data_IF_923359030269
#
_entry.id   IF_923359030269
#
_cell.length_a   1.000
_cell.length_b   1.000
_cell.length_c   1.000
_cell.angle_alpha   90.00
_cell.angle_beta   90.00
_cell.angle_gamma   90.00
#
_symmetry.space_group_name_H-M   'P 1'
#
loop_
_entity.id
_entity.type
_entity.pdbx_description
1 polymer ?
#
# COMPACT_ATOMS: atom_id res chain seq x y z
N UNK A 1 -33.00 -4.16 3.95
CA UNK A 1 -32.52 -2.92 5.40
C UNK A 1 -30.79 -2.99 5.54
N UNK A 2 -30.31 -2.63 5.48
CA UNK A 2 -28.74 -2.69 5.38
C UNK A 2 -28.44 -2.13 7.08
N UNK A 3 -27.74 -3.04 7.94
CA UNK A 3 -27.20 -3.35 9.33
C UNK A 3 -26.33 -2.19 9.28
N UNK A 4 -26.11 -1.12 10.24
CA UNK A 4 -25.37 -0.35 10.68
C UNK A 4 -24.19 -1.06 10.89
N UNK A 5 -22.55 -1.31 9.99
CA UNK A 5 -21.50 -1.87 10.62
C UNK A 5 -21.43 -1.64 11.96
N UNK A 6 -21.28 -2.46 12.94
CA UNK A 6 -20.27 -3.11 14.44
C UNK A 6 -19.15 -2.10 14.82
N UNK A 7 -19.46 -1.67 16.41
CA UNK A 7 -18.31 -0.98 16.35
C UNK A 7 -17.17 -1.17 16.37
N UNK A 8 -16.33 -2.75 16.30
CA UNK A 8 -15.62 -3.11 16.11
C UNK A 8 -15.64 -3.22 14.43
N UNK A 9 -16.21 -3.85 13.66
CA UNK A 9 -15.92 -3.96 12.34
C UNK A 9 -15.80 -2.24 11.94
N UNK A 10 -16.07 -0.86 12.30
CA UNK A 10 -15.31 0.48 12.10
C UNK A 10 -14.24 0.73 12.51
N UNK A 11 -14.16 -0.08 13.51
CA UNK A 11 -12.46 0.45 14.50
C UNK A 11 -11.38 -0.40 13.10
N UNK A 12 -12.13 -1.84 13.07
CA UNK A 12 -11.28 -2.59 11.84
C UNK A 12 -10.82 -1.51 10.76
N UNK A 13 -11.92 -1.07 9.84
CA UNK A 13 -11.92 -0.44 8.67
C UNK A 13 -10.87 1.01 8.74
N UNK A 14 -11.28 1.33 9.94
CA UNK A 14 -10.31 3.17 10.16
C UNK A 14 -8.78 2.26 10.42
N UNK A 15 -8.61 1.13 10.74
CA UNK A 15 -6.79 0.73 11.31
C UNK A 15 -6.36 -0.10 10.03
N UNK A 16 -7.36 -0.05 8.91
CA UNK A 16 -7.02 -0.67 7.55
C UNK A 16 -6.52 0.48 6.81
N UNK A 17 -7.20 1.45 7.08
CA UNK A 17 -7.41 2.64 5.88
C UNK A 17 -5.88 3.75 6.15
N UNK A 18 -5.86 3.49 7.75
CA UNK A 18 -4.81 4.16 8.27
C UNK A 18 -3.39 3.63 7.48
N UNK A 19 -3.77 2.27 7.73
CA UNK A 19 -2.45 1.54 6.98
C UNK A 19 -1.81 1.74 5.79
N UNK A 20 -3.09 1.89 4.93
CA UNK A 20 -3.11 1.69 4.01
C UNK A 20 -2.29 3.12 3.01
N UNK A 21 -3.06 4.07 3.91
CA UNK A 21 -2.51 5.62 3.41
C UNK A 21 -0.92 5.71 4.28
N UNK A 22 -0.51 5.04 5.03
CA UNK A 22 1.51 5.15 5.37
C UNK A 22 2.00 4.22 4.50
N UNK A 23 1.26 2.78 3.50
CA UNK A 23 1.64 2.00 2.38
C UNK A 23 1.72 3.43 1.06
N UNK A 24 0.45 3.92 0.66
CA UNK A 24 0.68 4.63 -0.49
C UNK A 24 1.77 5.92 -0.25
N UNK A 25 1.87 6.43 0.97
CA UNK A 25 3.19 7.61 1.23
C UNK A 25 4.71 6.93 1.15
N UNK A 26 4.58 5.57 1.35
CA UNK A 26 5.63 4.44 1.57
C UNK A 26 5.95 4.95 -0.04
N UNK A 27 5.19 4.18 -0.95
CA UNK A 27 5.40 4.03 -2.27
C UNK A 27 5.51 5.41 -2.96
N UNK A 28 5.15 6.22 -2.75
CA UNK A 28 5.21 7.62 -3.53
C UNK A 28 6.78 8.14 -2.76
N UNK A 29 7.34 7.46 -1.63
CA UNK A 29 9.22 8.06 -1.50
C UNK A 29 9.81 7.08 -2.30
N UNK A 30 9.33 6.22 -1.93
CA UNK A 30 10.31 4.84 -2.99
C UNK A 30 10.41 4.70 -5.13
N UNK A 31 9.38 5.25 -5.00
CA UNK A 31 9.06 5.77 -6.33
C UNK A 31 9.47 7.32 -6.66
N UNK A 32 9.56 8.00 -5.55
CA UNK A 32 10.12 9.19 -6.10
C UNK A 32 12.29 8.92 -5.98
N UNK A 33 12.14 8.39 -4.92
CA UNK A 33 13.97 7.24 -4.66
C UNK A 33 14.69 7.00 -6.42
N UNK A 34 13.36 6.35 -6.75
CA UNK A 34 13.71 5.59 -8.07
C UNK A 34 13.75 6.63 -9.55
N UNK A 35 13.13 7.43 -9.78
CA UNK A 35 13.22 8.38 -10.18
C UNK A 35 14.32 9.36 -10.47
N UNK A 36 14.99 9.67 -9.04
CA UNK A 36 16.34 10.11 -8.82
C UNK A 36 17.05 9.38 -9.82
N UNK A 37 17.21 8.13 -8.41
CA UNK A 37 18.34 6.95 -9.25
C UNK A 37 18.62 6.85 -10.74
N UNK A 38 17.66 6.96 -11.37
CA UNK A 38 17.32 6.83 -13.14
C UNK A 38 17.61 8.25 -13.62
N UNK A 39 17.52 9.79 -13.03
CA UNK A 39 18.03 10.84 -13.36
C UNK A 39 19.66 11.03 -13.42
N UNK A 40 20.02 9.76 -12.02
CA UNK A 40 21.37 9.71 -12.09
C UNK A 40 21.86 8.69 -12.44
N UNK A 41 21.45 7.72 -13.25
CA UNK A 41 21.87 6.60 -14.57
C UNK A 41 22.44 5.95 -13.06
N UNK A 42 21.96 5.61 -11.97
CA UNK A 42 22.16 4.80 -10.78
C UNK A 42 21.80 3.69 -11.18
N UNK A 43 21.88 2.75 -11.75
CA UNK A 43 21.36 1.23 -12.32
C UNK A 43 21.31 0.32 -11.15
N UNK A 44 22.03 0.65 -10.29
CA UNK A 44 21.83 -0.36 -8.92
C UNK A 44 20.84 0.09 -7.83
N UNK A 45 21.22 1.49 -7.77
CA UNK A 45 20.02 1.85 -6.73
C UNK A 45 18.79 1.57 -7.59
N UNK A 46 18.16 1.84 -8.70
CA UNK A 46 17.33 1.36 -9.09
C UNK A 46 16.75 0.02 -9.44
N UNK A 47 17.88 -0.97 -9.69
CA UNK A 47 17.61 -2.56 -9.24
C UNK A 47 17.33 -2.79 -7.99
N UNK A 48 18.16 -2.18 -7.03
CA UNK A 48 17.66 -2.53 -5.88
C UNK A 48 16.30 -2.10 -5.39
N UNK A 49 15.74 -0.84 -5.86
CA UNK A 49 14.58 -0.82 -5.46
C UNK A 49 13.50 -1.40 -5.98
N UNK A 50 13.59 -1.91 -6.89
CA UNK A 50 12.92 -2.97 -7.99
C UNK A 50 12.30 -4.29 -7.52
N UNK A 51 13.82 -4.60 -7.30
CA UNK A 51 13.74 -6.16 -6.65
C UNK A 51 12.87 -6.40 -5.25
N UNK A 52 13.49 -5.43 -3.97
CA UNK A 52 13.27 -4.84 -2.46
C UNK A 52 12.43 -4.98 -2.24
N UNK A 53 11.67 -3.65 -2.69
CA UNK A 53 10.81 -2.64 -2.31
C UNK A 53 9.71 -2.59 -3.09
N UNK A 54 9.63 -2.30 -4.38
CA UNK A 54 8.46 -2.06 -4.85
C UNK A 54 7.45 -3.14 -5.67
N UNK A 55 8.46 -4.39 -5.83
CA UNK A 55 7.61 -5.48 -6.08
C UNK A 55 6.34 -6.22 -5.11
N UNK A 56 7.34 -6.12 -3.72
CA UNK A 56 6.66 -6.53 -2.06
C UNK A 56 5.32 -5.27 -1.68
N UNK A 57 5.71 -3.82 -2.07
CA UNK A 57 4.80 -3.27 -2.02
C UNK A 57 3.47 -3.14 -2.92
N UNK A 58 3.80 -3.52 -4.36
CA UNK A 58 2.18 -3.98 -4.76
C UNK A 58 1.68 -5.23 -4.48
N UNK A 59 2.38 -6.04 -4.15
CA UNK A 59 1.42 -7.41 -3.28
C UNK A 59 0.86 -6.73 -2.11
N UNK A 60 1.39 -6.41 -0.91
CA UNK A 60 0.74 -5.59 -0.07
C UNK A 60 -0.26 -5.07 0.07
N UNK A 61 -0.32 -3.58 -0.87
CA UNK A 61 -1.56 -2.99 -1.31
C UNK A 61 -2.47 -3.83 -1.98
N UNK A 62 -2.05 -4.64 -2.73
CA UNK A 62 -3.39 -5.48 -3.19
C UNK A 62 -3.78 -6.52 -2.24
N UNK A 63 -2.81 -7.01 -1.17
CA UNK A 63 -3.76 -7.64 0.03
C UNK A 63 -4.54 -6.49 0.60
N UNK A 64 -4.25 -5.52 1.28
CA UNK A 64 -4.75 -4.66 1.52
C UNK A 64 -6.44 -3.93 0.82
N UNK A 65 -6.10 -3.75 -0.28
CA UNK A 65 -7.28 -4.06 -1.58
C UNK A 65 -8.28 -5.40 -1.45
N UNK A 66 -7.86 -6.35 -1.08
CA UNK A 66 -8.73 -7.38 -1.20
C UNK A 66 -9.25 -7.98 0.30
N UNK A 67 -8.52 -7.00 1.00
CA UNK A 67 -8.93 -7.34 2.85
C UNK A 67 -10.16 -6.15 2.60
N UNK A 68 -10.08 -4.89 2.29
CA UNK A 68 -11.09 -3.79 2.22
C UNK A 68 -12.43 -4.36 1.24
N UNK A 69 -11.87 -5.06 0.35
CA UNK A 69 -13.33 -5.43 -0.19
C UNK A 69 -14.41 -6.64 0.55
N UNK A 70 -13.17 -7.61 0.72
CA UNK A 70 -14.13 -8.58 2.02
C UNK A 70 -14.93 -8.12 2.98
N UNK A 71 -14.36 -6.79 3.59
CA UNK A 71 -14.92 -5.77 4.82
C UNK A 71 -16.27 -5.43 4.32
N UNK A 72 -16.11 -4.75 2.93
CA UNK A 72 -17.14 -4.03 2.60
C UNK A 72 -18.57 -5.06 1.75
N UNK A 73 -18.07 -6.07 1.93
CA UNK A 73 -19.19 -7.07 1.32
C UNK A 73 -19.62 -8.01 2.45
N UNK A 74 -18.94 -8.00 3.47
CA UNK A 74 -20.14 -8.25 4.95
C UNK A 74 -21.19 -7.23 5.31
#
# INVERSE_FOLDING_TARGET
>A
DVQSPSQDERSKTLEVTEAALVLENLNEVLLNLHALGSSHTDHHLCDFLENHFLDDEVKLIKKMGNHLTNLCRL
#
